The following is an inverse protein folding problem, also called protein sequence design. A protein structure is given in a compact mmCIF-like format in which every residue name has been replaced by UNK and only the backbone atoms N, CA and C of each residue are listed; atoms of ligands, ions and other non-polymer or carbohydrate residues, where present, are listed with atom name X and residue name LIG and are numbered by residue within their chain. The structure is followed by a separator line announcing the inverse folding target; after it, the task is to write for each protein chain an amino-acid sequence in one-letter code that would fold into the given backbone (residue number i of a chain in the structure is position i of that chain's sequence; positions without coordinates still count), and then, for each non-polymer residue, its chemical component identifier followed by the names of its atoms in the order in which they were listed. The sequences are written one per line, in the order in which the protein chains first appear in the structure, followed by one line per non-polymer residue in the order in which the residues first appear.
data_IF_307429404386
#
_entry.id   IF_307429404386
#
_cell.length_a   1.000
_cell.length_b   1.000
_cell.length_c   1.000
_cell.angle_alpha   90.00
_cell.angle_beta   90.00
_cell.angle_gamma   90.00
#
_symmetry.space_group_name_H-M   'P 1'
#
loop_
_entity.id
_entity.type
_entity.pdbx_description
1 polymer ?
#
# COMPACT_ATOMS: atom_id res chain seq x y z
N UNK A 1 -20.90 7.39 -18.61
CA UNK A 1 -20.59 7.78 -20.17
C UNK A 1 -21.70 7.02 -21.04
N UNK A 2 -22.37 6.01 -21.05
CA UNK A 2 -23.43 5.09 -22.07
C UNK A 2 -22.34 4.44 -22.71
N UNK A 3 -20.89 4.10 -22.91
CA UNK A 3 -20.02 3.82 -23.63
C UNK A 3 -18.71 2.63 -22.71
N UNK A 4 -18.52 2.00 -23.19
CA UNK A 4 -17.41 0.57 -22.76
C UNK A 4 -18.23 -0.69 -21.65
N UNK A 5 -17.16 -1.34 -21.99
CA UNK A 5 -17.46 -2.66 -21.16
C UNK A 5 -16.38 -2.97 -19.95
N UNK A 6 -16.76 -4.06 -18.83
CA UNK A 6 -15.94 -4.72 -17.89
C UNK A 6 -15.83 -5.48 -19.34
N UNK A 7 -14.04 -5.61 -19.09
CA UNK A 7 -13.27 -6.98 -20.22
C UNK A 7 -13.09 -7.98 -19.23
N UNK A 8 -12.52 -7.62 -17.86
CA UNK A 8 -11.61 -8.67 -16.49
C UNK A 8 -12.50 -8.05 -15.39
N UNK A 9 -12.41 -9.30 -14.70
CA UNK A 9 -12.54 -8.64 -13.01
C UNK A 9 -11.16 -9.39 -12.23
N UNK A 10 -10.69 -9.26 -11.64
CA UNK A 10 -8.99 -9.94 -10.91
C UNK A 10 -9.40 -9.10 -9.40
N UNK A 11 -8.67 -9.61 -8.67
CA UNK A 11 -8.71 -9.48 -7.11
C UNK A 11 -6.99 -8.68 -7.33
N UNK A 12 -7.22 -8.03 -6.10
CA UNK A 12 -5.94 -7.11 -5.98
C UNK A 12 -4.07 -8.63 -5.24
N UNK A 13 -4.79 -9.13 -5.19
CA UNK A 13 -3.89 -10.66 -5.08
C UNK A 13 -3.10 -11.18 -6.19
N UNK A 14 -3.59 -10.73 -7.30
CA UNK A 14 -3.06 -11.18 -8.84
C UNK A 14 -2.80 -10.12 -9.39
N UNK A 15 -3.76 -9.10 -9.36
CA UNK A 15 -3.09 -7.51 -10.73
C UNK A 15 -3.03 -6.58 -9.72
N UNK A 16 -2.74 -6.70 -8.66
CA UNK A 16 -1.80 -5.81 -8.32
C UNK A 16 -0.67 -6.56 -6.72
N UNK A 17 -0.59 -7.84 -6.84
CA UNK A 17 1.00 -8.27 -6.17
C UNK A 17 1.71 -6.80 -6.25
N UNK A 18 2.72 -6.81 -4.68
CA UNK A 18 4.18 -5.84 -5.00
C UNK A 18 5.15 -6.69 -4.15
N UNK A 19 5.16 -7.81 -3.88
CA UNK A 19 6.14 -8.65 -3.25
C UNK A 19 7.24 -9.57 -4.16
N UNK A 20 6.90 -9.40 -5.72
CA UNK A 20 7.69 -9.81 -6.88
C UNK A 20 7.20 -11.55 -7.16
N UNK A 21 5.62 -11.78 -6.67
CA UNK A 21 5.22 -13.01 -7.17
C UNK A 21 4.38 -12.94 -8.44
N UNK A 22 5.00 -13.15 -9.50
CA UNK A 22 4.95 -12.42 -10.87
C UNK A 22 4.14 -14.19 -11.22
N UNK A 23 3.90 -15.21 -10.45
CA UNK A 23 3.21 -16.43 -10.56
C UNK A 23 1.44 -15.84 -10.24
N UNK A 24 1.53 -14.68 -9.80
CA UNK A 24 -0.01 -14.33 -9.80
C UNK A 24 -0.03 -12.92 -10.56
N UNK A 25 1.03 -12.40 -11.07
CA UNK A 25 0.84 -10.84 -12.03
C UNK A 25 1.27 -11.64 -13.47
N UNK A 26 1.24 -13.09 -13.50
CA UNK A 26 1.18 -13.64 -15.02
C UNK A 26 -0.22 -13.69 -15.09
N UNK A 27 -0.79 -14.20 -14.12
CA UNK A 27 -2.62 -14.84 -14.28
C UNK A 27 -2.93 -13.50 -15.00
N UNK A 28 -3.15 -12.59 -13.69
CA UNK A 28 -3.88 -11.18 -14.53
C UNK A 28 -3.32 -10.61 -15.80
N UNK A 29 -1.74 -10.21 -16.17
CA UNK A 29 -1.67 -10.55 -17.01
C UNK A 29 -2.13 -11.24 -18.77
N UNK A 30 -2.55 -12.31 -18.20
CA UNK A 30 -2.93 -13.13 -19.09
C UNK A 30 -4.50 -13.17 -19.63
N UNK A 31 -5.35 -13.03 -18.31
CA UNK A 31 -6.51 -12.43 -18.51
C UNK A 31 -6.34 -10.95 -19.33
N UNK A 32 -5.91 -10.27 -19.40
CA UNK A 32 -5.71 -8.69 -20.31
C UNK A 32 -5.42 -9.03 -21.97
N UNK A 33 -4.56 -9.74 -21.83
CA UNK A 33 -3.81 -9.45 -23.38
C UNK A 33 -4.18 -11.05 -23.96
N UNK A 34 -4.52 -12.24 -23.12
CA UNK A 34 -4.74 -13.72 -24.10
C UNK A 34 -6.38 -13.87 -23.62
N UNK A 35 -6.59 -13.21 -22.92
CA UNK A 35 -8.25 -13.87 -22.32
C UNK A 35 -8.16 -14.98 -21.80
N UNK A 36 -7.34 -15.09 -20.76
CA UNK A 36 -7.45 -16.14 -20.64
C UNK A 36 -7.92 -16.38 -18.85
N UNK A 37 -8.96 -17.19 -18.17
CA UNK A 37 -9.18 -17.14 -16.99
C UNK A 37 -10.73 -17.62 -16.78
N UNK A 38 -11.24 -17.54 -15.59
CA UNK A 38 -12.64 -17.84 -15.70
C UNK A 38 -13.50 -17.28 -16.09
N UNK A 39 -14.81 -17.95 -17.26
CA UNK A 39 -15.05 -17.51 -18.50
C UNK A 39 -17.02 -16.83 -17.92
N UNK A 40 -16.84 -15.70 -18.03
CA UNK A 40 -18.38 -15.47 -17.42
C UNK A 40 -19.40 -14.31 -18.58
N UNK A 41 -19.86 -14.73 -18.50
CA UNK A 41 -20.82 -13.65 -19.25
C UNK A 41 -21.10 -12.18 -18.97
N UNK A 42 -21.02 -12.17 -17.67
CA UNK A 42 -21.90 -10.61 -16.82
C UNK A 42 -20.56 -10.73 -15.52
N UNK A 43 -20.27 -9.48 -15.52
CA UNK A 43 -19.10 -9.20 -14.30
C UNK A 43 -19.41 -9.10 -12.66
N UNK A 44 -20.87 -8.95 -12.73
CA UNK A 44 -21.51 -8.90 -11.37
C UNK A 44 -21.62 -10.33 -11.18
N UNK A 45 -21.91 -11.24 -12.07
CA UNK A 45 -22.08 -12.93 -11.94
C UNK A 45 -20.46 -13.66 -11.76
N UNK A 46 -19.64 -12.60 -11.96
CA UNK A 46 -18.13 -13.63 -11.46
C UNK A 46 -18.16 -13.13 -10.12
N UNK A 47 -18.22 -11.86 -9.87
CA UNK A 47 -18.12 -12.03 -8.00
C UNK A 47 -18.99 -12.51 -7.66
N UNK A 48 -20.23 -12.40 -7.59
CA UNK A 48 -21.01 -13.52 -6.81
C UNK A 48 -20.64 -15.01 -6.85
N UNK A 49 -20.17 -15.20 -7.79
CA UNK A 49 -20.09 -16.72 -8.07
C UNK A 49 -19.24 -17.14 -6.86
N UNK A 50 -17.60 -16.10 -7.12
CA UNK A 50 -16.44 -16.33 -6.09
C UNK A 50 -16.95 -15.89 -5.24
N UNK A 51 -17.63 -15.46 -4.34
CA UNK A 51 -18.02 -15.16 -2.85
C UNK A 51 -18.78 -16.62 -2.40
N UNK A 52 -19.92 -16.92 -3.52
CA UNK A 52 -20.59 -18.54 -3.29
C UNK A 52 -19.10 -19.29 -3.08
N UNK A 53 -18.40 -19.15 -4.03
CA UNK A 53 -16.93 -20.20 -3.29
C UNK A 53 -16.25 -20.00 -2.00
N UNK A 54 -16.86 -18.94 -1.20
CA UNK A 54 -15.75 -18.69 -0.45
C UNK A 54 -14.39 -17.97 -0.62
N UNK A 55 -14.32 -17.15 -1.60
CA UNK A 55 -13.40 -16.43 -1.99
C UNK A 55 -13.69 -14.41 -2.27
N UNK A 56 -13.58 -14.07 -1.74
CA UNK A 56 -13.76 -12.69 -1.97
C UNK A 56 -12.48 -11.57 -1.98
N UNK A 57 -13.58 -10.11 -2.55
CA UNK A 57 -12.88 -8.86 -3.09
C UNK A 57 -11.05 -9.43 -3.25
N UNK A 58 -10.12 -9.60 -2.78
CA UNK A 58 -8.96 -9.21 -2.98
C UNK A 58 -8.46 -10.62 -3.60
N UNK A 59 -8.80 -11.76 -3.41
CA UNK A 59 -8.27 -13.12 -3.82
C UNK A 59 -9.15 -13.64 -4.44
N UNK A 60 -10.52 -12.96 -5.68
CA UNK A 60 -11.02 -13.28 -6.98
C UNK A 60 -10.26 -13.47 -7.59
N UNK A 61 -9.83 -14.84 -8.32
CA UNK A 61 -9.17 -15.24 -9.40
C UNK A 61 -9.68 -14.64 -10.98
N UNK A 62 -8.28 -14.03 -11.71
CA UNK A 62 -8.54 -13.49 -12.84
C UNK A 62 -9.71 -13.96 -13.98
N UNK A 63 -11.06 -13.06 -13.60
CA UNK A 63 -12.10 -13.61 -14.74
C UNK A 63 -12.20 -13.03 -15.81
N UNK A 64 -12.67 -13.85 -16.94
CA UNK A 64 -12.58 -12.89 -18.48
C UNK A 64 -14.27 -12.86 -18.67
N UNK A 65 -14.82 -11.17 -19.33
CA UNK A 65 -15.85 -11.08 -19.42
C UNK A 65 -16.05 -11.53 -20.86
N UNK A 66 -17.32 -12.97 -21.16
CA UNK A 66 -17.49 -12.83 -22.65
C UNK A 66 -18.77 -12.45 -23.43
N UNK A 67 -18.68 -12.17 -24.79
CA UNK A 67 -19.82 -12.25 -25.33
C UNK A 67 -19.65 -13.21 -26.74
N UNK A 68 -21.32 -13.71 -26.86
CA UNK A 68 -21.09 -14.92 -27.66
C UNK A 68 -19.93 -15.96 -27.72
N UNK A 69 -19.23 -16.51 -26.30
CA UNK A 69 -17.69 -17.02 -26.20
C UNK A 69 -16.88 -16.43 -26.21
N UNK A 70 -16.55 -15.15 -26.82
CA UNK A 70 -15.20 -14.97 -27.31
C UNK A 70 -15.14 -13.43 -25.99
N UNK A 71 -14.07 -13.38 -25.02
CA UNK A 71 -13.65 -12.29 -24.52
C UNK A 71 -14.14 -10.83 -25.17
N UNK A 72 -14.91 -9.85 -24.75
CA UNK A 72 -15.25 -8.72 -24.57
C UNK A 72 -14.06 -8.06 -25.37
N UNK A 73 -12.82 -8.06 -24.55
CA UNK A 73 -11.78 -7.45 -25.30
C UNK A 73 -10.71 -8.05 -24.34
N UNK A 74 -9.26 -7.45 -25.65
CA UNK A 74 -8.00 -8.03 -25.28
C UNK A 74 -6.75 -6.71 -25.18
N UNK A 75 -6.15 -7.01 -24.18
CA UNK A 75 -5.03 -5.54 -24.95
C UNK A 75 -3.92 -6.19 -25.90
N UNK A 76 -4.20 -5.27 -26.84
CA UNK A 76 -3.47 -5.16 -28.18
C UNK A 76 -2.24 -4.59 -28.25
N UNK A 77 -1.20 -4.89 -29.49
CA UNK A 77 -0.02 -3.31 -30.09
C UNK A 77 -1.33 -1.78 -30.22
N UNK A 78 -0.48 -1.56 -29.51
CA UNK A 78 -0.70 0.29 -30.16
C UNK A 78 -1.86 0.41 -29.12
N UNK A 79 -2.74 -0.22 -28.40
CA UNK A 79 -3.78 0.34 -27.09
C UNK A 79 -3.17 0.96 -25.97
N UNK A 80 -4.20 1.92 -25.90
CA UNK A 80 -4.32 3.04 -24.67
C UNK A 80 -4.51 2.45 -23.43
N UNK A 81 -3.53 2.41 -22.33
CA UNK A 81 -4.00 1.95 -21.21
C UNK A 81 -3.68 2.75 -20.24
N UNK A 82 -4.88 3.36 -19.62
CA UNK A 82 -4.73 4.18 -18.38
C UNK A 82 -4.99 2.90 -16.97
N UNK A 83 -3.85 3.00 -16.39
CA UNK A 83 -3.79 2.53 -14.92
C UNK A 83 -4.17 3.72 -14.18
N UNK A 84 -5.82 3.44 -13.63
CA UNK A 84 -6.03 4.21 -12.76
C UNK A 84 -5.73 4.12 -11.16
N UNK A 85 -4.72 4.07 -10.71
CA UNK A 85 -4.18 3.56 -9.11
C UNK A 85 -3.25 4.96 -9.09
N UNK A 86 -3.82 4.87 -8.11
CA UNK A 86 -3.36 6.76 -6.99
C UNK A 86 -1.91 5.96 -6.81
N UNK A 87 -2.22 5.00 -5.31
CA UNK A 87 -0.82 4.41 -5.31
C UNK A 87 0.39 3.34 -5.92
N UNK A 88 1.35 3.77 -6.14
CA UNK A 88 2.59 3.62 -6.75
C UNK A 88 2.60 1.77 -6.49
N UNK A 89 3.00 1.77 -5.25
CA UNK A 89 3.39 0.29 -4.65
C UNK A 89 2.74 -0.94 -5.51
N UNK A 90 1.67 -1.08 -5.86
CA UNK A 90 0.79 -2.35 -6.43
C UNK A 90 0.37 -2.44 -7.72
N UNK A 91 1.12 -0.90 -8.37
CA UNK A 91 0.77 -0.71 -9.61
C UNK A 91 2.13 -1.39 -10.67
N UNK A 92 3.38 -1.50 -9.31
CA UNK A 92 4.70 -1.59 -10.57
C UNK A 92 4.71 -2.51 -11.09
N UNK A 93 4.39 -3.73 -10.73
CA UNK A 93 4.32 -5.00 -10.89
C UNK A 93 3.81 -5.38 -12.41
N UNK A 94 2.88 -5.14 -12.37
CA UNK A 94 1.48 -4.98 -13.92
C UNK A 94 2.04 -3.91 -14.71
N UNK A 95 2.69 -2.91 -14.36
CA UNK A 95 3.05 -1.76 -15.58
C UNK A 95 4.43 -2.34 -16.17
N UNK A 96 5.15 -3.13 -15.43
CA UNK A 96 6.30 -3.53 -15.80
C UNK A 96 6.03 -4.71 -17.13
N UNK A 97 4.97 -5.56 -16.92
CA UNK A 97 4.70 -6.18 -17.68
C UNK A 97 4.21 -5.97 -18.99
N UNK A 98 3.95 -4.57 -19.04
CA UNK A 98 3.50 -3.68 -20.42
C UNK A 98 4.17 -3.19 -21.35
N UNK A 99 5.53 -2.47 -19.96
CA UNK A 99 6.67 -1.32 -20.62
C UNK A 99 7.74 -1.96 -20.66
N UNK A 100 8.38 -2.99 -20.09
CA UNK A 100 9.60 -3.50 -20.44
C UNK A 100 10.16 -4.14 -21.56
N UNK A 101 11.01 -3.85 -22.27
CA UNK A 101 11.34 -4.50 -23.36
C UNK A 101 11.83 -5.97 -22.91
N UNK A 102 12.85 -5.75 -22.17
CA UNK A 102 13.27 -6.86 -21.42
C UNK A 102 12.55 -7.39 -19.95
N UNK A 103 11.77 -8.49 -20.16
CA UNK A 103 11.35 -8.89 -19.02
C UNK A 103 11.35 -10.25 -18.25
N UNK A 104 11.71 -10.79 -18.03
CA UNK A 104 12.51 -11.81 -17.32
C UNK A 104 11.42 -12.60 -16.36
N UNK A 105 10.60 -12.22 -15.96
CA UNK A 105 9.79 -12.90 -14.56
C UNK A 105 9.16 -14.11 -15.13
N UNK A 106 8.24 -13.63 -16.56
CA UNK A 106 7.45 -14.69 -16.75
C UNK A 106 7.61 -14.68 -18.23
N UNK A 107 7.17 -15.72 -18.98
CA UNK A 107 7.25 -15.44 -20.68
C UNK A 107 6.32 -15.24 -21.16
N UNK A 108 6.42 -13.76 -21.97
CA UNK A 108 5.31 -13.33 -22.58
C UNK A 108 4.77 -14.05 -24.08
N UNK A 109 3.68 -14.58 -24.06
CA UNK A 109 3.76 -16.07 -25.42
C UNK A 109 3.88 -14.84 -26.45
N UNK A 110 3.08 -13.63 -26.69
CA UNK A 110 3.06 -12.62 -27.80
C UNK A 110 4.81 -11.82 -28.11
N UNK A 111 6.06 -12.18 -26.76
CA UNK A 111 6.77 -11.07 -27.31
C UNK A 111 6.59 -9.95 -26.26
N UNK A 112 6.93 -8.50 -26.57
CA UNK A 112 6.94 -7.63 -26.30
C UNK A 112 6.40 -6.87 -27.48
N UNK A 113 4.89 -6.00 -27.25
CA UNK A 113 4.56 -5.11 -27.79
C UNK A 113 4.07 -3.92 -27.49
N UNK A 114 4.49 -2.97 -27.65
CA UNK A 114 4.00 -1.37 -27.52
C UNK A 114 2.35 -1.14 -27.55
N UNK A 115 2.48 -0.48 -26.10
CA UNK A 115 1.49 0.40 -25.73
C UNK A 115 1.67 1.56 -25.34
N UNK A 116 0.28 2.36 -25.78
CA UNK A 116 0.83 3.79 -24.85
C UNK A 116 0.07 3.78 -23.79
N UNK A 117 1.16 3.79 -22.54
CA UNK A 117 0.71 3.17 -21.22
C UNK A 117 0.78 4.51 -20.12
N UNK A 118 -0.46 4.70 -19.75
CA UNK A 118 -0.81 5.87 -18.93
C UNK A 118 -0.88 5.69 -17.08
N UNK A 119 0.11 6.42 -16.43
CA UNK A 119 -0.16 6.14 -14.79
C UNK A 119 -0.63 7.19 -14.10
N UNK A 120 -1.84 7.18 -13.66
CA UNK A 120 -2.11 8.05 -12.82
C UNK A 120 -1.12 9.08 -12.17
N UNK A 121 -0.01 8.47 -11.32
CA UNK A 121 0.73 8.72 -10.35
C UNK A 121 2.30 8.59 -10.99
N UNK A 122 3.56 8.81 -10.80
CA UNK A 122 4.53 8.46 -10.63
C UNK A 122 5.04 7.37 -9.90
N UNK A 123 4.36 5.93 -10.41
CA UNK A 123 5.15 4.55 -9.72
C UNK A 123 6.42 4.03 -9.81
N UNK A 124 7.17 4.60 -10.41
CA UNK A 124 8.54 4.69 -10.58
C UNK A 124 9.37 5.37 -10.85
N UNK A 125 10.65 5.77 -10.32
CA UNK A 125 11.52 7.06 -11.23
C UNK A 125 11.69 6.28 -12.60
N UNK A 126 12.23 4.87 -12.34
CA UNK A 126 12.71 4.31 -13.73
C UNK A 126 11.62 4.30 -14.74
N UNK A 127 10.38 4.33 -14.35
CA UNK A 127 9.51 4.76 -15.90
C UNK A 127 9.09 5.73 -16.19
N UNK A 128 9.99 6.83 -16.13
CA UNK A 128 10.04 8.13 -16.64
C UNK A 128 10.44 7.81 -18.23
N UNK A 129 9.75 8.82 -19.12
CA UNK A 129 9.90 8.38 -20.68
C UNK A 129 9.40 7.41 -20.70
N UNK A 130 9.11 6.55 -20.84
CA UNK A 130 8.27 5.50 -20.87
C UNK A 130 7.01 5.16 -21.04
N UNK A 131 6.28 5.94 -19.89
CA UNK A 131 4.66 6.21 -19.54
C UNK A 131 4.54 7.74 -19.15
N UNK A 132 3.26 7.86 -19.64
CA UNK A 132 2.38 9.18 -19.36
C UNK A 132 2.00 8.94 -18.03
N UNK A 133 2.05 10.38 -17.59
CA UNK A 133 1.32 10.44 -16.10
C UNK A 133 0.31 11.38 -16.13
N UNK A 134 -0.56 11.19 -15.53
CA UNK A 134 -1.81 12.07 -15.28
C UNK A 134 -1.58 13.11 -14.19
N UNK A 135 -1.23 12.75 -12.97
CA UNK A 135 -0.71 13.43 -12.15
C UNK A 135 0.89 13.57 -11.75
N UNK A 136 1.60 14.31 -12.76
CA UNK A 136 3.06 14.47 -12.37
C UNK A 136 3.48 14.38 -10.44
N UNK A 137 4.59 14.31 -10.18
CA UNK A 137 4.83 13.86 -8.86
C UNK A 137 5.23 15.70 -8.53
N UNK A 138 4.74 16.20 -7.40
CA UNK A 138 5.05 17.49 -7.05
C UNK A 138 6.06 17.54 -6.35
N UNK A 139 7.72 18.32 -6.08
CA UNK A 139 8.36 18.40 -5.09
C UNK A 139 7.93 19.34 -4.67
N UNK A 140 7.29 18.80 -2.93
CA UNK A 140 7.41 19.19 -1.67
C UNK A 140 8.30 20.11 -1.35
N UNK A 141 8.53 21.29 -1.18
CA UNK A 141 9.62 22.01 -0.17
C UNK A 141 9.02 22.52 1.19
N UNK A 142 10.23 22.70 2.12
CA UNK A 142 9.27 23.09 3.78
C UNK A 142 8.53 22.10 4.23
N UNK A 143 8.84 20.84 4.18
CA UNK A 143 8.45 19.82 5.07
C UNK A 143 8.34 19.93 6.18
N UNK A 144 7.57 19.36 7.03
CA UNK A 144 7.86 19.64 8.81
C UNK A 144 9.68 19.29 9.21
N UNK A 145 10.02 17.83 8.69
CA UNK A 145 11.14 17.50 9.05
C UNK A 145 12.10 18.29 8.26
N UNK A 146 12.25 18.79 7.03
CA UNK A 146 13.23 20.33 6.47
C UNK A 146 13.17 21.18 7.17
N UNK A 147 12.21 21.41 7.46
CA UNK A 147 11.78 23.01 8.63
C UNK A 147 12.42 22.83 9.70
N UNK A 148 12.60 21.69 10.80
CA UNK A 148 12.98 21.31 12.09
C UNK A 148 14.27 21.55 11.79
N UNK A 149 14.91 21.21 10.47
CA UNK A 149 16.01 20.81 10.56
C UNK A 149 17.00 22.22 10.04
N UNK A 150 16.23 22.79 9.50
CA UNK A 150 16.56 24.42 9.03
C UNK A 150 16.67 25.26 10.63
N UNK A 151 16.07 24.66 12.19
CA UNK A 151 15.68 25.49 12.17
C UNK A 151 17.20 24.96 14.15
N UNK A 152 17.73 23.70 13.12
CA UNK A 152 18.77 23.29 14.35
C UNK A 152 17.95 22.27 15.01
N UNK A 153 17.18 21.54 15.08
CA UNK A 153 16.11 20.71 15.99
C UNK A 153 16.37 19.63 15.89
N UNK A 154 16.37 18.76 16.95
CA UNK A 154 16.67 17.33 16.98
C UNK A 154 15.26 16.73 16.52
N UNK A 155 15.27 15.51 15.90
CA UNK A 155 14.09 15.11 15.42
C UNK A 155 14.02 13.27 15.62
N UNK A 156 13.18 12.68 16.05
CA UNK A 156 12.76 10.98 15.87
C UNK A 156 11.72 10.80 15.28
N UNK A 157 12.06 9.34 14.43
CA UNK A 157 10.95 8.92 13.74
C UNK A 157 11.38 7.80 13.88
N UNK A 158 9.52 7.23 14.68
CA UNK A 158 9.78 5.67 15.22
C UNK A 158 8.76 5.27 14.35
N UNK A 159 8.70 4.01 14.17
CA UNK A 159 7.49 3.27 13.65
C UNK A 159 8.28 1.62 13.38
N UNK A 160 6.75 0.64 13.57
CA UNK A 160 7.37 -0.74 13.31
C UNK A 160 7.77 -0.82 11.57
N UNK A 161 7.79 -2.38 11.08
CA UNK A 161 7.77 -2.31 9.74
C UNK A 161 6.92 -1.94 8.93
N UNK A 162 5.52 -1.89 8.53
CA UNK A 162 4.66 -1.75 8.57
C UNK A 162 4.17 -0.35 8.12
N UNK A 163 4.24 0.64 8.92
CA UNK A 163 4.11 2.11 9.32
C UNK A 163 5.49 2.71 8.99
N UNK A 164 6.80 2.33 8.58
CA UNK A 164 7.99 2.76 8.88
C UNK A 164 8.27 3.92 8.06
N UNK A 165 7.29 3.38 6.21
CA UNK A 165 7.55 4.43 5.32
C UNK A 165 6.57 5.89 5.40
N UNK A 166 5.40 5.65 6.37
CA UNK A 166 4.57 6.80 6.53
C UNK A 166 5.23 7.79 7.83
N UNK A 167 5.83 7.24 8.77
CA UNK A 167 6.89 8.20 8.96
C UNK A 167 8.20 9.06 8.79
N UNK A 168 8.75 8.07 7.67
CA UNK A 168 9.93 8.62 7.38
C UNK A 168 9.54 9.22 5.77
N UNK A 169 9.58 8.09 4.22
CA UNK A 169 9.60 8.37 3.35
C UNK A 169 8.16 9.69 3.00
N UNK A 170 6.97 8.72 3.50
CA UNK A 170 5.70 9.97 3.47
C UNK A 170 5.86 11.19 4.06
N UNK A 171 6.28 11.34 5.32
CA UNK A 171 6.29 11.94 6.12
C UNK A 171 6.86 13.41 5.58
N UNK A 172 8.36 12.60 5.09
CA UNK A 172 9.38 13.97 4.12
C UNK A 172 8.77 14.08 2.76
N UNK A 173 7.63 14.04 2.64
CA UNK A 173 7.10 14.24 1.32
C UNK A 173 7.32 13.25 -0.15
N UNK A 174 7.40 12.39 0.59
CA UNK A 174 8.26 11.37 -0.84
C UNK A 174 9.69 11.10 -1.03
N UNK A 175 10.64 11.89 -0.36
CA UNK A 175 11.90 12.25 -0.29
C UNK A 175 12.36 10.97 0.71
N UNK A 176 13.53 9.81 0.60
CA UNK A 176 14.09 8.68 1.25
C UNK A 176 15.34 9.80 2.10
N UNK A 177 15.87 11.40 1.29
CA UNK A 177 16.91 11.66 2.66
C UNK A 177 16.28 11.55 3.81
N UNK A 178 17.17 11.56 4.96
CA UNK A 178 17.23 12.08 6.12
C UNK A 178 17.68 13.48 6.38
N UNK A 179 16.97 14.04 6.90
CA UNK A 179 17.32 15.62 7.71
C UNK A 179 18.27 15.84 8.64
N UNK A 180 19.12 16.45 8.55
CA UNK A 180 20.06 17.29 9.95
C UNK A 180 19.42 16.89 10.94
N UNK A 181 19.77 16.44 12.00
CA UNK A 181 19.24 16.10 13.22
C UNK A 181 18.08 14.90 13.19
N UNK A 182 17.68 14.70 12.16
CA UNK A 182 16.94 13.82 12.25
C UNK A 182 17.29 11.87 12.62
N UNK A 183 16.75 11.19 13.10
CA UNK A 183 17.00 10.04 13.58
C UNK A 183 15.70 9.27 13.61
N UNK A 184 16.67 7.68 13.28
CA UNK A 184 15.31 6.95 12.55
C UNK A 184 15.20 5.76 13.58
N UNK A 185 14.18 5.04 14.05
CA UNK A 185 14.29 4.00 14.59
C UNK A 185 13.44 2.90 14.02
N UNK A 186 13.85 1.83 13.55
CA UNK A 186 12.74 0.77 12.89
C UNK A 186 12.34 -0.31 14.00
N UNK A 187 11.26 -0.64 14.57
CA UNK A 187 11.08 -2.15 15.15
C UNK A 187 10.23 -2.89 13.82
N UNK A 188 11.08 -4.08 13.98
CA UNK A 188 10.62 -5.68 13.21
C UNK A 188 9.00 -5.50 13.76
N UNK A 189 8.45 -5.61 12.38
CA UNK A 189 7.12 -6.46 12.84
C UNK A 189 6.71 -7.90 13.12
N UNK A 190 6.17 -8.36 13.60
CA UNK A 190 6.10 -9.37 14.42
C UNK A 190 5.86 -10.43 12.77
N UNK A 191 6.68 -11.76 12.51
CA UNK A 191 6.54 -12.55 11.79
C UNK A 191 5.77 -13.50 12.08
N UNK A 192 4.24 -13.18 10.99
CA UNK A 192 3.09 -14.01 11.68
C UNK A 192 2.41 -13.75 9.64
N UNK A 193 1.60 -14.64 9.69
CA UNK A 193 0.83 -14.86 8.30
C UNK A 193 0.13 -13.94 7.95
N UNK A 194 -1.18 -13.43 9.34
CA UNK A 194 -1.57 -12.26 8.93
C UNK A 194 -1.94 -11.73 10.79
N UNK A 195 -2.37 -10.77 10.76
CA UNK A 195 -2.30 -9.88 12.45
C UNK A 195 -3.17 -9.59 13.26
N UNK A 196 -4.56 -10.58 12.72
CA UNK A 196 -4.94 -11.11 13.58
C UNK A 196 -5.19 -12.56 14.73
N UNK A 197 -3.52 -12.71 14.24
CA UNK A 197 -2.79 -13.74 15.19
C UNK A 197 -2.02 -13.11 16.27
N UNK A 198 -1.55 -12.12 15.89
CA UNK A 198 -0.63 -11.52 16.52
C UNK A 198 -1.67 -9.60 17.08
N UNK A 199 -2.65 -9.31 17.65
CA UNK A 199 -3.32 -8.07 17.87
C UNK A 199 -2.18 -7.23 18.33
N UNK A 200 -1.51 -7.17 19.18
CA UNK A 200 -0.74 -6.08 19.85
C UNK A 200 0.47 -6.05 18.77
N UNK A 201 1.32 -6.50 17.62
CA UNK A 201 2.22 -6.92 16.57
C UNK A 201 3.07 -6.03 17.42
N UNK A 202 4.07 -4.91 17.18
CA UNK A 202 5.07 -4.75 18.14
C UNK A 202 5.01 -3.40 19.21
N UNK A 203 3.54 -2.59 19.24
CA UNK A 203 3.29 -1.46 20.05
C UNK A 203 3.87 -1.62 20.92
N UNK A 204 4.17 -2.36 22.04
CA UNK A 204 5.03 -2.11 23.29
C UNK A 204 6.91 -2.40 23.05
N UNK A 205 6.80 -2.75 21.91
CA UNK A 205 8.22 -2.29 21.81
C UNK A 205 8.69 -0.79 21.17
N UNK A 206 7.58 -0.39 20.45
CA UNK A 206 7.71 0.85 19.63
C UNK A 206 7.98 1.86 20.93
N UNK A 207 6.53 1.82 22.14
CA UNK A 207 6.32 2.61 23.09
C UNK A 207 7.41 2.29 24.07
N UNK A 208 8.11 1.32 24.71
CA UNK A 208 9.35 1.08 25.52
C UNK A 208 10.52 2.08 24.84
N UNK A 209 10.54 2.10 23.67
CA UNK A 209 11.89 2.58 22.73
C UNK A 209 11.72 4.15 22.79
N UNK A 210 10.33 4.84 22.49
CA UNK A 210 10.13 6.09 22.43
C UNK A 210 9.75 6.70 23.57
N UNK A 211 9.64 6.29 24.75
CA UNK A 211 9.53 6.09 25.78
C UNK A 211 11.18 6.58 26.41
N UNK A 212 12.12 5.83 25.66
CA UNK A 212 13.51 5.97 26.43
C UNK A 212 14.34 6.87 25.58
N UNK A 213 13.59 7.43 24.35
CA UNK A 213 13.65 8.28 23.64
C UNK A 213 13.45 9.80 24.18
N UNK A 214 12.18 9.61 25.09
CA UNK A 214 11.27 11.07 25.59
C UNK A 214 12.38 11.22 26.82
N UNK A 215 12.46 10.21 27.52
CA UNK A 215 13.56 10.20 29.11
C UNK A 215 14.55 11.03 28.54
N UNK A 216 15.01 10.40 27.38
CA UNK A 216 16.43 11.05 27.26
C UNK A 216 16.96 12.71 27.20
N UNK A 217 15.74 13.26 26.67
CA UNK A 217 15.52 14.69 26.75
C UNK A 217 16.79 14.85 24.98
N UNK A 218 17.00 14.09 24.51
CA UNK A 218 17.50 14.16 22.83
C UNK A 218 16.66 15.44 22.29
N UNK A 219 15.51 14.97 21.68
CA UNK A 219 14.72 14.99 20.95
C UNK A 219 13.98 16.35 21.06
N UNK A 220 13.93 17.03 20.35
CA UNK A 220 12.74 18.57 20.20
C UNK A 220 11.29 18.24 19.64
N UNK A 221 11.32 17.30 19.03
CA UNK A 221 10.12 16.77 18.22
C UNK A 221 10.26 15.31 18.08
N UNK A 222 9.13 14.18 17.67
CA UNK A 222 8.98 13.24 17.64
C UNK A 222 7.78 12.89 16.99
N UNK A 223 7.88 11.88 15.57
CA UNK A 223 6.53 11.24 14.87
C UNK A 223 6.68 9.82 15.24
N UNK A 224 5.45 9.19 15.63
CA UNK A 224 5.41 7.64 15.63
C UNK A 224 4.15 7.02 15.00
N UNK A 225 3.91 6.33 14.34
CA UNK A 225 2.99 5.40 14.38
C UNK A 225 2.43 3.99 14.55
N UNK A 226 2.21 3.89 15.29
CA UNK A 226 0.97 2.63 15.51
C UNK A 226 0.16 1.81 14.61
N UNK A 227 1.01 0.76 14.04
CA UNK A 227 0.37 0.02 12.78
C UNK A 227 -0.92 -1.11 13.03
N UNK A 228 -1.26 -0.80 14.56
CA UNK A 228 -2.05 -2.20 14.92
C UNK A 228 -3.32 -1.75 14.41
N UNK A 229 -3.98 -0.58 14.49
CA UNK A 229 -5.24 -0.91 14.17
C UNK A 229 -5.71 -0.77 12.54
N UNK A 230 -4.64 -0.41 11.57
CA UNK A 230 -4.94 -0.75 10.36
C UNK A 230 -4.28 -2.06 9.34
N UNK A 231 -3.49 -2.24 10.43
CA UNK A 231 -3.02 -3.80 10.00
C UNK A 231 -3.83 -5.02 10.26
N UNK A 232 -4.29 -4.74 11.90
CA UNK A 232 -5.45 -5.86 12.00
C UNK A 232 -6.85 -5.66 11.45
N UNK A 233 -7.04 -4.15 11.45
CA UNK A 233 -8.18 -3.75 10.77
C UNK A 233 -8.55 -4.56 9.76
N UNK A 234 -7.40 -4.38 8.19
CA UNK A 234 -7.54 -5.28 6.98
C UNK A 234 -8.15 -6.81 7.00
N UNK A 235 -7.92 -7.33 8.15
CA UNK A 235 -8.28 -8.62 8.57
C UNK A 235 -9.28 -9.23 8.24
N UNK A 236 -10.03 -8.17 8.91
CA UNK A 236 -12.11 -8.41 9.54
C UNK A 236 -12.27 -9.13 10.24
N UNK A 237 -11.14 -9.55 11.54
CA UNK A 237 -11.89 -10.02 12.72
C UNK A 237 -12.07 -9.04 13.82
N UNK A 238 -12.75 -8.78 13.79
CA UNK A 238 -13.12 -8.05 14.60
C UNK A 238 -12.49 -8.24 16.38
N UNK A 239 -12.75 -9.13 17.22
CA UNK A 239 -12.06 -9.67 18.14
C UNK A 239 -10.72 -9.04 18.17
N UNK A 240 -10.02 -9.30 17.25
CA UNK A 240 -8.46 -8.93 16.66
C UNK A 240 -8.47 -7.55 16.51
N UNK A 241 -9.40 -6.69 16.35
CA UNK A 241 -9.40 -5.34 16.01
C UNK A 241 -9.84 -4.48 16.99
N UNK A 242 -10.70 -5.04 18.13
CA UNK A 242 -10.95 -4.73 19.76
C UNK A 242 -9.42 -4.84 20.36
N UNK A 243 -8.95 -5.55 20.46
CA UNK A 243 -7.75 -6.08 20.97
C UNK A 243 -6.42 -5.51 20.46
N UNK A 244 -6.19 -4.98 19.31
CA UNK A 244 -5.71 -4.06 18.75
C UNK A 244 -5.80 -2.57 19.23
N UNK A 245 -6.85 -1.88 19.06
CA UNK A 245 -7.50 -1.10 19.65
C UNK A 245 -6.80 -0.54 20.92
N UNK A 246 -7.33 -1.48 22.14
CA UNK A 246 -7.27 -1.55 24.01
C UNK A 246 -5.74 -1.75 23.96
N UNK A 247 -4.65 -2.18 23.07
CA UNK A 247 -2.99 -2.42 22.94
C UNK A 247 -2.44 -0.91 22.65
N UNK A 248 -3.26 0.09 21.60
CA UNK A 248 -2.94 1.22 21.39
C UNK A 248 -3.25 2.08 22.33
N UNK A 249 -4.33 2.01 22.95
CA UNK A 249 -4.78 2.44 24.03
C UNK A 249 -3.86 2.86 25.10
N UNK A 250 -3.30 1.31 25.45
CA UNK A 250 -2.80 1.54 26.49
C UNK A 250 -1.30 2.10 26.58
N UNK A 251 -0.97 1.67 25.09
CA UNK A 251 1.25 2.35 24.69
C UNK A 251 0.82 3.82 24.52
N UNK A 252 -0.66 4.39 23.77
CA UNK A 252 -0.74 5.84 24.16
C UNK A 252 -0.63 6.42 25.18
N UNK A 253 -1.45 5.73 26.14
CA UNK A 253 -1.28 6.07 27.93
C UNK A 253 -0.41 6.69 28.44
N UNK A 254 0.70 5.50 28.22
CA UNK A 254 2.38 5.20 27.98
C UNK A 254 2.80 6.90 27.80
N UNK A 255 3.06 6.38 26.63
CA UNK A 255 3.58 7.74 25.36
C UNK A 255 3.36 9.24 26.42
N UNK A 256 1.80 9.32 26.50
CA UNK A 256 1.47 10.97 26.99
C UNK A 256 2.00 11.13 28.56
N UNK A 257 1.75 10.08 29.14
CA UNK A 257 2.56 10.28 30.27
C UNK A 257 3.91 10.76 30.48
N UNK A 258 4.72 10.02 29.93
CA UNK A 258 6.27 10.05 29.63
C UNK A 258 6.29 11.54 28.89
N UNK A 259 5.44 11.94 28.14
CA UNK A 259 5.70 13.28 27.32
C UNK A 259 5.52 14.60 28.68
N UNK A 260 4.24 14.02 29.27
CA UNK A 260 3.86 15.55 29.90
C UNK A 260 4.98 15.46 31.37
N UNK A 261 5.35 14.61 31.99
CA UNK A 261 6.38 14.38 32.83
C UNK A 261 7.37 15.19 32.40
N UNK A 262 7.73 15.33 30.98
CA UNK A 262 8.92 15.71 30.49
C UNK A 262 8.95 17.13 30.24
N UNK A 263 7.53 17.80 30.36
CA UNK A 263 7.20 18.98 29.88
C UNK A 263 7.10 19.17 28.62
N UNK A 264 6.81 18.24 27.87
CA UNK A 264 6.36 18.16 26.14
C UNK A 264 4.63 18.25 26.02
N UNK A 265 4.20 18.55 24.85
CA UNK A 265 3.09 18.30 24.28
C UNK A 265 2.76 17.03 23.20
N UNK A 266 1.77 16.45 23.30
CA UNK A 266 1.48 15.57 22.35
C UNK A 266 -0.03 15.79 21.49
N UNK A 267 -0.01 15.62 20.02
CA UNK A 267 -0.83 15.28 19.12
C UNK A 267 -0.95 13.44 18.84
N UNK A 268 -2.58 13.56 19.27
CA UNK A 268 -2.63 12.54 18.54
C UNK A 268 -3.96 12.57 17.62
N UNK A 269 -3.44 11.82 16.43
CA UNK A 269 -4.62 11.62 15.31
C UNK A 269 -4.28 10.47 14.72
N UNK A 270 -4.67 10.16 13.51
CA UNK A 270 -4.89 8.89 12.62
C UNK A 270 -4.47 9.91 10.91
N UNK A 271 -3.99 8.52 10.08
CA UNK A 271 -3.74 8.90 9.13
C UNK A 271 -4.67 8.71 8.16
N UNK A 272 -5.44 7.62 9.10
CA UNK A 272 -6.77 7.49 7.87
C UNK A 272 -7.91 6.57 9.03
N UNK A 273 -8.59 6.43 8.65
CA UNK A 273 -9.76 5.55 9.09
C UNK A 273 -9.30 4.20 8.29
N UNK A 274 -9.83 2.93 10.05
CA UNK A 274 -9.78 1.77 8.88
C UNK A 274 -10.89 1.15 10.52
N UNK A 275 -10.62 0.97 11.62
CA UNK A 275 -10.92 0.11 12.65
C UNK A 275 -11.98 0.99 13.44
N UNK A 276 -12.68 1.90 13.06
CA UNK A 276 -13.61 3.15 13.38
C UNK A 276 -14.90 2.20 13.13
N UNK A 277 -15.04 1.61 11.86
CA UNK A 277 -16.20 1.06 11.68
C UNK A 277 -16.13 -0.57 10.88
N UNK A 278 -16.57 -1.80 11.38
CA UNK A 278 -16.01 -3.07 10.89
C UNK A 278 -17.36 -3.83 10.96
N UNK A 279 -17.93 -3.20 10.53
CA UNK A 279 -19.74 -3.69 10.80
C UNK A 279 -20.34 -2.82 9.93
N UNK A 280 -21.50 -2.61 8.96
CA UNK A 280 -22.33 -2.11 8.51
C UNK A 280 -23.67 -2.09 10.06
#
# INVERSE_FOLDING_TARGET
CGCGKIATVEGRYYAMDRNNNYDRTEKAYSALVYGEGDMFSDAEEAVKTSYQNGVTDEFIKPCVITENGEPVAKINANDSIIFFNFRPDRARQLTRCFIDRDFPQFERRRGYFPVKFVCMSQYSAEFNGRVSLIVPPEQLSNTMGEYLSSLGKTQLRIAETEKYAHVTFFFNGGIERVFDGEDRILVPSPNVATYDLKPEMSAYEVTRRACECIDSGKYDFMVLNFANTDMVGHTGVFEAAVKAVETVDVCVGTLVDHIIKNGGACLITADHGNCEQMLD
#
